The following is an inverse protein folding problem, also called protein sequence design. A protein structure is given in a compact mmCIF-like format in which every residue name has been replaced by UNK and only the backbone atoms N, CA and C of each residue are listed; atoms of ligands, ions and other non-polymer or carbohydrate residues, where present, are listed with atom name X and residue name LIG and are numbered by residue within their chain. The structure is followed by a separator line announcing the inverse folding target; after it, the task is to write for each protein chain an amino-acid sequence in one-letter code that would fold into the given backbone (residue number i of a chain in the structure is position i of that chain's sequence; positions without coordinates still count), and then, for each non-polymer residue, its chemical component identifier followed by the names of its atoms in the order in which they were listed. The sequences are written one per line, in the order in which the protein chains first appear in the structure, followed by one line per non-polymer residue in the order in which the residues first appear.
data_IF_342721185164
#
_entry.id   IF_342721185164
#
_cell.length_a   1.000
_cell.length_b   1.000
_cell.length_c   1.000
_cell.angle_alpha   90.00
_cell.angle_beta   90.00
_cell.angle_gamma   90.00
#
_symmetry.space_group_name_H-M   'P 1'
#
loop_
_entity.id
_entity.type
_entity.pdbx_description
1 polymer ?
#
# COMPACT_ATOMS: atom_id res chain seq x y z
N UNK A 1 12.49 -2.30 15.82
CA UNK A 1 12.57 -1.26 15.24
C UNK A 1 12.23 -0.76 13.94
N UNK A 2 12.21 0.00 13.00
CA UNK A 2 11.54 0.61 12.27
C UNK A 2 12.87 0.47 10.53
N UNK A 3 13.75 0.99 11.22
CA UNK A 3 15.00 0.77 10.25
C UNK A 3 15.40 -0.62 10.03
N UNK A 4 15.02 -1.11 10.44
CA UNK A 4 15.09 -2.97 9.97
C UNK A 4 13.97 -2.66 8.70
N UNK A 5 12.69 -2.32 8.37
CA UNK A 5 11.90 -2.74 7.48
C UNK A 5 11.74 -1.09 6.58
N UNK A 6 12.66 -0.67 6.55
CA UNK A 6 13.00 0.71 5.23
C UNK A 6 13.28 1.74 5.86
N UNK A 7 13.51 2.12 7.85
CA UNK A 7 13.01 3.22 7.91
C UNK A 7 12.39 4.41 7.70
N UNK A 8 12.99 5.53 7.89
CA UNK A 8 12.54 6.66 7.50
C UNK A 8 12.73 7.28 5.92
N UNK A 9 13.86 6.93 5.74
CA UNK A 9 14.80 7.33 4.60
C UNK A 9 14.30 6.31 3.14
N UNK A 10 13.36 5.12 3.29
CA UNK A 10 13.11 4.46 2.37
C UNK A 10 11.99 5.24 1.02
N UNK A 11 12.66 5.46 0.36
CA UNK A 11 11.94 6.10 -0.66
C UNK A 11 11.30 4.74 -1.80
N UNK A 12 9.68 4.56 -2.33
CA UNK A 12 9.10 3.74 -2.86
C UNK A 12 8.13 4.81 -4.06
N UNK A 13 8.88 4.38 -5.62
CA UNK A 13 7.99 5.00 -6.40
C UNK A 13 6.59 4.36 -6.62
N UNK A 14 5.67 5.71 -5.66
CA UNK A 14 4.25 5.40 -5.28
C UNK A 14 3.12 5.61 -7.15
N UNK A 15 3.86 6.30 -8.12
CA UNK A 15 2.84 7.06 -9.00
C UNK A 15 3.58 5.55 -9.52
N UNK A 16 2.47 4.92 -10.59
CA UNK A 16 1.90 4.13 -11.48
C UNK A 16 1.07 4.35 -12.90
N UNK A 17 1.17 3.57 -13.35
CA UNK A 17 0.59 3.82 -14.93
C UNK A 17 -0.57 2.83 -14.34
N UNK A 18 -2.04 3.08 -14.69
CA UNK A 18 -2.67 2.29 -14.30
C UNK A 18 -3.62 2.16 -15.95
N UNK A 19 -3.71 0.98 -15.94
CA UNK A 19 -5.12 0.40 -17.08
C UNK A 19 -6.29 0.91 -16.96
N UNK A 20 -7.36 1.09 -17.39
CA UNK A 20 -8.66 1.23 -17.63
C UNK A 20 -9.48 0.81 -16.52
N UNK A 21 -9.15 -0.69 -16.09
CA UNK A 21 -10.05 -1.68 -14.87
C UNK A 21 -9.69 -0.87 -13.68
N UNK A 22 -8.25 -0.47 -13.47
CA UNK A 22 -7.47 0.32 -12.14
C UNK A 22 -8.49 1.66 -12.09
N UNK A 23 -8.27 2.53 -13.21
CA UNK A 23 -9.26 4.02 -12.96
C UNK A 23 -10.06 3.50 -12.65
N UNK A 24 -11.67 3.13 -13.49
CA UNK A 24 -12.92 2.39 -12.69
C UNK A 24 -12.56 2.06 -11.26
N UNK A 25 -11.42 1.30 -10.78
CA UNK A 25 -11.73 0.96 -9.32
C UNK A 25 -11.62 2.18 -8.96
N UNK A 26 -10.41 2.98 -9.15
CA UNK A 26 -9.91 3.99 -8.43
C UNK A 26 -11.46 5.00 -8.24
N UNK A 27 -11.64 5.44 -9.23
CA UNK A 27 -12.78 6.01 -9.48
C UNK A 27 -14.02 6.18 -8.17
N UNK A 28 -14.33 4.63 -8.39
CA UNK A 28 -15.37 4.09 -7.13
C UNK A 28 -14.83 4.15 -6.09
N UNK A 29 -13.68 3.88 -5.72
CA UNK A 29 -13.21 4.09 -4.21
C UNK A 29 -13.26 5.93 -3.44
N UNK A 30 -12.86 6.53 -4.67
CA UNK A 30 -12.40 7.98 -4.56
C UNK A 30 -14.29 8.73 -3.74
N UNK A 31 -15.39 7.98 -4.36
CA UNK A 31 -16.84 7.84 -4.05
C UNK A 31 -17.18 7.93 -2.50
N UNK A 32 -16.46 6.85 -2.07
CA UNK A 32 -16.47 5.92 -0.66
C UNK A 32 -16.29 6.60 0.21
N UNK A 33 -16.95 6.73 1.35
CA UNK A 33 -16.55 7.54 2.89
C UNK A 33 -15.17 6.83 3.47
N UNK A 34 -14.83 5.57 3.09
CA UNK A 34 -13.66 4.66 3.36
C UNK A 34 -13.19 4.34 2.51
N UNK A 35 -11.26 4.28 1.92
CA UNK A 35 -10.93 3.44 1.37
C UNK A 35 -10.90 2.24 0.99
N UNK A 36 -11.39 1.06 1.96
CA UNK A 36 -11.39 0.26 2.21
C UNK A 36 -10.02 -0.27 2.90
N UNK A 37 -9.11 0.34 3.28
CA UNK A 37 -7.76 -0.14 3.32
C UNK A 37 -7.62 -1.15 4.92
N UNK A 38 -7.61 -1.73 4.99
CA UNK A 38 -7.15 -2.63 6.07
C UNK A 38 -5.57 -2.55 6.67
N UNK A 39 -4.82 -1.68 7.53
CA UNK A 39 -4.09 -0.81 7.91
C UNK A 39 -3.07 -2.02 8.70
N UNK A 40 -3.95 -3.10 9.24
CA UNK A 40 -3.41 -4.14 10.34
C UNK A 40 -2.64 -5.58 9.15
N UNK A 41 -3.03 -4.84 7.79
CA UNK A 41 -2.43 -6.41 6.86
C UNK A 41 -1.36 -5.65 6.56
N UNK A 42 -0.33 -4.53 6.98
CA UNK A 42 0.64 -4.12 6.94
C UNK A 42 1.08 -3.81 8.22
N UNK A 43 1.41 -4.54 9.20
CA UNK A 43 1.67 -4.84 10.19
C UNK A 43 3.18 -5.47 10.10
N UNK A 44 4.86 -5.10 10.35
CA UNK A 44 5.62 -5.82 10.12
C UNK A 44 5.59 -6.60 11.71
N UNK A 45 4.53 -6.54 12.36
CA UNK A 45 4.56 -7.43 13.96
C UNK A 45 4.62 -8.78 13.14
N UNK A 46 5.53 -9.84 14.01
CA UNK A 46 5.79 -11.07 13.89
C UNK A 46 6.31 -11.50 12.69
N UNK A 47 6.78 -10.52 12.12
CA UNK A 47 7.19 -10.57 10.17
C UNK A 47 8.82 -10.85 10.49
N UNK A 48 9.61 -11.77 9.99
CA UNK A 48 10.94 -11.96 9.43
C UNK A 48 11.78 -10.26 8.68
N UNK A 49 12.55 -9.99 9.33
CA UNK A 49 13.33 -9.08 9.23
C UNK A 49 14.03 -8.48 7.69
N UNK A 50 13.87 -9.66 7.35
CA UNK A 50 13.73 -9.71 5.34
C UNK A 50 12.55 -9.11 4.95
N UNK A 51 11.79 -9.21 5.32
CA UNK A 51 10.07 -8.37 5.15
C UNK A 51 10.12 -7.19 5.21
N UNK A 52 9.38 -6.61 3.87
CA UNK A 52 9.06 -5.20 3.27
C UNK A 52 7.52 -4.89 3.21
N UNK A 53 7.50 -3.28 3.57
CA UNK A 53 6.02 -2.97 3.16
C UNK A 53 6.09 -2.87 2.15
N UNK A 54 5.00 -3.55 1.20
CA UNK A 54 4.56 -4.00 0.38
C UNK A 54 3.23 -2.76 -0.90
N UNK A 55 4.15 -1.19 -0.02
CA UNK A 55 3.36 -0.38 -0.34
C UNK A 55 3.04 -0.14 -2.46
N UNK A 56 2.10 0.07 -2.60
CA UNK A 56 1.61 -0.40 -3.84
C UNK A 56 0.54 0.79 -4.17
N UNK A 57 -0.44 1.16 -5.45
CA UNK A 57 -1.80 1.28 -5.68
C UNK A 57 -2.29 -0.19 -5.38
N UNK A 58 -2.32 -0.75 -6.00
CA UNK A 58 -2.52 -2.26 -5.44
C UNK A 58 -3.26 -2.68 -4.55
N UNK A 59 -2.46 -2.60 -3.13
CA UNK A 59 -2.18 -2.86 -2.22
C UNK A 59 -3.80 -1.88 -1.75
N UNK A 60 -4.06 -0.82 -2.39
CA UNK A 60 -5.77 -0.07 -1.67
C UNK A 60 -6.82 -0.82 -2.14
N UNK A 61 -6.46 -1.32 -3.68
CA UNK A 61 -7.36 -2.25 -4.71
C UNK A 61 -8.34 -3.69 -3.44
N UNK A 62 -7.88 -3.86 -2.80
CA UNK A 62 -8.48 -5.62 -2.17
C UNK A 62 -9.94 -5.09 -1.92
#
# INVERSE_FOLDING_TARGET
DISQYGGRDRQVPLLQLIDRTQARRLLAMGAAQDFGVDFHKFSAKGRPASWRYPFTLQTLMH
#
